data_IF_586237330116
#
_entry.id   IF_586237330116
#
_cell.length_a   1.000
_cell.length_b   1.000
_cell.length_c   1.000
_cell.angle_alpha   90.00
_cell.angle_beta   90.00
_cell.angle_gamma   90.00
#
_symmetry.space_group_name_H-M   'P 1'
#
loop_
_entity.id
_entity.type
_entity.pdbx_description
1 polymer ?
#
# COMPACT_ATOMS: atom_id res chain seq x y z
N UNK A 1 -21.21 -1.66 14.95
CA UNK A 1 -21.28 -1.18 16.59
C UNK A 1 -22.30 -2.70 16.85
N UNK A 2 -21.97 -3.00 17.36
CA UNK A 2 -22.32 -4.36 18.42
C UNK A 2 -23.14 -3.68 20.07
N UNK A 3 -23.76 -3.22 20.48
CA UNK A 3 -24.21 -3.09 21.56
C UNK A 3 -23.41 -3.87 22.74
N UNK A 4 -23.04 -4.93 22.76
CA UNK A 4 -22.77 -5.79 23.66
C UNK A 4 -21.30 -6.07 24.13
N UNK A 5 -20.18 -5.44 22.73
CA UNK A 5 -19.15 -4.73 22.32
C UNK A 5 -18.86 -3.42 21.77
N UNK A 6 -18.93 -2.48 23.06
CA UNK A 6 -18.61 -1.04 22.62
C UNK A 6 -17.07 -0.96 22.61
N UNK A 7 -16.50 -1.31 23.52
CA UNK A 7 -14.82 -1.45 23.62
C UNK A 7 -14.25 -1.70 22.60
N UNK A 8 -13.51 -1.30 21.20
CA UNK A 8 -12.98 -1.54 20.26
C UNK A 8 -11.63 -2.31 20.69
N UNK A 9 -11.05 -1.40 21.40
CA UNK A 9 -9.51 -2.15 22.55
C UNK A 9 -9.33 -3.28 23.37
N UNK A 10 -10.69 -3.91 23.56
CA UNK A 10 -10.91 -4.88 24.60
C UNK A 10 -11.35 -6.28 23.62
N UNK A 11 -12.16 -5.93 22.53
CA UNK A 11 -12.69 -6.17 21.55
C UNK A 11 -10.81 -7.57 21.03
N UNK A 12 -10.39 -6.83 20.47
CA UNK A 12 -8.97 -6.84 19.84
C UNK A 12 -8.10 -7.59 21.11
N UNK A 13 -8.06 -6.99 21.82
CA UNK A 13 -6.99 -7.80 22.59
C UNK A 13 -7.77 -9.59 23.09
N UNK A 14 -9.24 -9.90 23.30
CA UNK A 14 -9.65 -10.53 23.19
C UNK A 14 -9.80 -11.48 22.14
N UNK A 15 -10.26 -11.13 20.59
CA UNK A 15 -9.73 -11.36 19.70
C UNK A 15 -8.26 -12.29 19.43
N UNK A 16 -7.22 -11.72 19.75
CA UNK A 16 -5.94 -11.68 20.17
C UNK A 16 -5.58 -13.14 20.97
N UNK A 17 -6.14 -13.12 22.08
CA UNK A 17 -5.85 -14.26 22.76
C UNK A 17 -6.42 -15.44 22.42
N UNK A 18 -7.39 -14.97 22.03
CA UNK A 18 -8.49 -16.51 21.34
C UNK A 18 -7.33 -16.98 20.01
N UNK A 19 -7.06 -16.28 19.31
CA UNK A 19 -6.21 -16.63 18.31
C UNK A 19 -4.97 -17.36 18.93
N UNK A 20 -4.03 -16.82 20.40
CA UNK A 20 -3.19 -17.19 20.39
C UNK A 20 -3.28 -18.43 21.28
N UNK A 21 -3.93 -18.37 22.18
CA UNK A 21 -4.71 -19.73 22.88
C UNK A 21 -5.17 -20.87 22.06
N UNK A 22 -5.08 -20.79 20.97
CA UNK A 22 -5.92 -21.64 20.00
C UNK A 22 -4.26 -22.55 19.25
N UNK A 23 -3.62 -21.22 18.73
CA UNK A 23 -2.26 -21.63 18.52
C UNK A 23 -1.57 -22.43 19.11
N UNK A 24 -1.66 -22.19 20.21
CA UNK A 24 -0.69 -22.85 21.73
C UNK A 24 -1.30 -24.27 21.69
N UNK A 25 -2.73 -24.34 21.88
CA UNK A 25 -3.33 -25.38 21.98
C UNK A 25 -3.56 -26.50 20.63
N UNK A 26 -2.76 -25.80 19.74
CA UNK A 26 -2.69 -27.40 18.31
C UNK A 26 -1.20 -27.11 18.28
N UNK A 27 -0.19 -26.29 18.38
CA UNK A 27 1.31 -26.58 18.13
C UNK A 27 2.54 -26.50 19.20
N UNK A 28 1.63 -26.73 20.60
CA UNK A 28 2.19 -26.43 22.31
C UNK A 28 3.00 -25.36 22.35
N UNK A 29 2.90 -24.58 21.41
CA UNK A 29 3.64 -23.15 21.59
C UNK A 29 2.79 -21.75 21.62
N UNK A 30 2.35 -20.94 22.30
CA UNK A 30 2.36 -19.52 22.46
C UNK A 30 3.08 -18.95 21.09
N UNK A 31 2.10 -18.25 20.12
CA UNK A 31 3.39 -17.08 19.54
C UNK A 31 3.13 -15.79 20.06
N UNK A 32 4.79 -15.35 19.80
CA UNK A 32 4.98 -13.92 20.57
C UNK A 32 3.97 -13.06 19.91
N UNK A 33 3.64 -11.47 20.24
CA UNK A 33 2.33 -10.75 19.95
C UNK A 33 3.63 -9.23 19.97
N UNK A 34 3.33 -8.36 18.69
CA UNK A 34 4.28 -7.57 18.66
C UNK A 34 2.98 -7.04 17.79
N UNK A 35 2.51 -5.71 18.33
CA UNK A 35 1.80 -4.52 18.18
C UNK A 35 2.30 -3.93 16.94
N UNK A 36 3.32 -3.53 17.06
CA UNK A 36 4.09 -2.85 16.10
C UNK A 36 4.84 -3.00 14.58
N UNK A 37 5.30 -4.27 14.81
CA UNK A 37 5.90 -5.18 13.76
C UNK A 37 5.70 -6.28 13.74
N UNK A 38 4.00 -6.89 13.80
CA UNK A 38 3.41 -8.06 13.42
C UNK A 38 4.16 -8.83 12.11
N UNK A 39 4.39 -9.97 12.16
CA UNK A 39 4.65 -11.01 11.28
C UNK A 39 3.28 -11.16 10.44
N UNK A 40 2.50 -11.19 11.02
CA UNK A 40 1.08 -10.99 10.68
C UNK A 40 -0.05 -10.33 10.99
N UNK A 41 -0.81 -9.23 10.48
CA UNK A 41 -1.77 -8.38 10.72
C UNK A 41 -3.29 -9.11 10.66
N UNK A 42 -3.59 -9.29 11.98
CA UNK A 42 -5.21 -9.50 12.00
C UNK A 42 -6.42 -8.22 12.40
N UNK A 43 -7.07 -8.47 11.39
CA UNK A 43 -8.83 -7.51 11.49
C UNK A 43 -9.50 -8.20 11.84
N UNK A 44 -10.21 -7.40 12.65
CA UNK A 44 -11.93 -8.38 12.78
C UNK A 44 -12.65 -6.88 13.03
N UNK A 45 -13.52 -6.86 12.45
CA UNK A 45 -14.79 -6.37 12.03
C UNK A 45 -16.49 -6.97 12.82
N UNK A 46 -16.51 -6.30 13.45
CA UNK A 46 -18.20 -6.54 14.22
C UNK A 46 -19.31 -5.84 13.55
N UNK A 47 -19.61 -6.49 13.04
CA UNK A 47 -21.64 -5.58 12.51
C UNK A 47 -22.28 -6.57 13.07
N UNK A 48 -23.25 -5.92 13.96
CA UNK A 48 -24.60 -6.91 14.72
C UNK A 48 -23.92 -7.78 15.12
N UNK A 49 -24.64 -8.88 14.85
CA UNK A 49 -24.14 -10.09 15.04
C UNK A 49 -23.41 -10.99 14.31
N UNK A 50 -22.44 -10.98 13.31
CA UNK A 50 -21.97 -11.16 12.46
C UNK A 50 -20.18 -10.10 12.69
N UNK A 51 -19.06 -11.69 13.08
CA UNK A 51 -17.32 -11.32 12.97
C UNK A 51 -17.34 -11.97 11.90
N UNK A 52 -16.35 -10.58 11.18
CA UNK A 52 -15.63 -11.30 10.06
C UNK A 52 -14.06 -10.84 10.49
N UNK A 53 -13.10 -11.10 10.30
CA UNK A 53 -12.24 -11.76 10.79
C UNK A 53 -10.75 -12.03 9.26
N UNK A 54 -10.18 -10.59 9.18
CA UNK A 54 -9.42 -10.45 8.07
C UNK A 54 -8.06 -10.61 8.26
N UNK A 55 -7.23 -11.14 7.16
CA UNK A 55 -5.68 -10.97 7.23
C UNK A 55 -5.02 -10.29 6.35
N UNK A 56 -4.64 -9.02 7.12
CA UNK A 56 -3.81 -8.15 6.03
C UNK A 56 -2.35 -8.66 5.27
N UNK A 57 -2.65 -9.06 4.22
CA UNK A 57 -1.43 -9.34 3.56
C UNK A 57 -0.72 -8.56 2.94
N UNK A 58 -0.62 -6.81 3.09
CA UNK A 58 -0.19 -5.71 2.51
C UNK A 58 1.02 -5.14 3.79
N UNK A 59 0.87 -5.77 4.65
CA UNK A 59 1.87 -5.57 6.36
C UNK A 59 1.78 -4.12 6.43
N UNK A 60 1.13 -2.91 5.90
CA UNK A 60 0.88 -1.67 6.27
C UNK A 60 0.28 -0.76 4.88
N UNK A 61 0.58 0.42 5.47
CA UNK A 61 -0.44 1.42 3.53
C UNK A 61 0.31 1.52 2.74
N UNK A 62 -0.68 0.92 1.57
CA UNK A 62 -0.70 0.87 0.23
C UNK A 62 -0.18 2.11 -0.20
N UNK A 63 -0.72 3.47 0.47
CA UNK A 63 -0.32 4.83 0.45
C UNK A 63 1.45 4.97 0.52
N UNK A 64 1.96 4.45 0.96
CA UNK A 64 3.58 4.34 1.14
C UNK A 64 3.93 3.78 0.47
N UNK A 65 4.36 4.84 -1.00
CA UNK A 65 5.24 4.47 -2.25
C UNK A 65 6.91 4.05 -1.96
N UNK A 66 7.18 4.81 -0.77
CA UNK A 66 8.91 5.50 -0.18
C UNK A 66 9.38 6.12 -0.99
N UNK A 67 8.78 6.95 -2.13
CA UNK A 67 9.39 8.10 -2.73
C UNK A 67 9.39 8.96 -2.04
N UNK A 68 8.67 9.09 -1.18
CA UNK A 68 8.18 10.53 -0.20
C UNK A 68 9.36 10.21 0.77
N UNK A 69 9.85 11.56 0.92
CA UNK A 69 10.81 12.39 2.36
C UNK A 69 10.03 12.74 3.11
N UNK A 70 9.46 12.12 4.49
CA UNK A 70 8.54 12.31 5.15
C UNK A 70 9.49 13.95 5.86
N UNK A 71 10.62 14.36 5.82
CA UNK A 71 11.68 15.51 6.52
C UNK A 71 11.16 16.50 5.27
N UNK A 72 10.64 16.25 3.99
CA UNK A 72 10.43 17.52 3.51
C UNK A 72 9.26 18.14 3.22
N UNK A 73 8.22 17.33 3.42
CA UNK A 73 6.31 17.67 3.35
C UNK A 73 6.05 18.67 4.10
N UNK A 74 6.45 19.67 3.69
CA UNK A 74 6.02 21.32 4.46
C UNK A 74 4.20 21.50 4.40
N UNK A 75 3.72 21.31 3.38
CA UNK A 75 2.43 20.70 2.90
C UNK A 75 1.79 19.66 3.06
N UNK A 76 0.23 19.60 2.98
CA UNK A 76 -0.47 18.27 3.27
C UNK A 76 -1.04 17.68 1.74
N UNK A 77 -0.15 16.74 1.11
CA UNK A 77 -0.32 16.33 -0.18
C UNK A 77 -1.48 15.29 -0.47
N UNK A 78 -1.89 15.54 -1.29
CA UNK A 78 -2.25 14.60 -2.31
C UNK A 78 -1.92 13.18 -1.66
N UNK A 79 -2.75 12.11 -0.91
CA UNK A 79 -2.58 10.66 -0.82
C UNK A 79 -1.75 9.70 -2.49
N UNK A 80 -1.11 8.97 -2.38
CA UNK A 80 -0.67 8.36 -3.59
C UNK A 80 -1.41 7.87 -4.21
N UNK A 81 -2.46 7.33 -3.77
CA UNK A 81 -3.55 6.04 -4.10
C UNK A 81 -4.94 6.78 -4.79
N UNK A 82 -4.90 8.15 -4.34
CA UNK A 82 -5.95 9.17 -4.90
C UNK A 82 -5.28 9.54 -5.96
N UNK A 83 -3.96 10.06 -5.98
CA UNK A 83 -3.38 10.43 -7.01
C UNK A 83 -3.59 9.58 -8.56
N UNK A 84 -3.06 8.43 -7.86
CA UNK A 84 -3.00 7.48 -9.29
C UNK A 84 -4.79 6.75 -9.53
N UNK A 85 -5.55 6.76 -8.03
CA UNK A 85 -6.84 6.84 -8.50
C UNK A 85 -7.50 7.81 -9.71
N UNK A 86 -7.00 9.04 -9.42
CA UNK A 86 -7.77 10.06 -10.53
C UNK A 86 -6.80 10.29 -11.40
N UNK A 87 -5.79 9.35 -12.17
CA UNK A 87 -5.32 9.28 -13.28
C UNK A 87 -5.66 8.30 -13.97
N UNK A 88 -5.91 6.97 -13.00
CA UNK A 88 -6.86 5.63 -13.93
C UNK A 88 -8.23 6.36 -14.21
N UNK A 89 -8.64 7.22 -13.50
CA UNK A 89 -10.25 7.56 -13.98
C UNK A 89 -10.37 8.90 -15.19
N UNK A 90 -9.21 9.02 -15.03
CA UNK A 90 -8.44 10.28 -16.57
C UNK A 90 -8.18 9.11 -17.64
N UNK A 91 -7.91 7.86 -17.50
CA UNK A 91 -7.57 6.88 -18.82
C UNK A 91 -6.15 7.36 -19.11
N UNK A 92 -5.30 7.67 -17.79
CA UNK A 92 -3.94 8.41 -17.45
C UNK A 92 -3.23 7.23 -18.78
N UNK A 93 -3.40 5.51 -18.46
CA UNK A 93 -2.58 4.34 -19.30
C UNK A 93 -2.74 4.51 -20.39
N UNK A 94 -3.93 4.85 -21.03
CA UNK A 94 -4.20 4.64 -22.93
C UNK A 94 -3.94 6.12 -23.12
N UNK A 95 -3.69 7.12 -22.82
CA UNK A 95 -3.22 8.59 -23.26
C UNK A 95 -2.13 8.20 -23.19
N UNK A 96 -0.64 7.72 -22.06
CA UNK A 96 0.52 7.45 -22.22
C UNK A 96 0.82 6.83 -23.39
N UNK A 97 0.05 5.69 -23.22
CA UNK A 97 0.56 5.01 -25.10
C UNK A 97 0.32 5.10 -25.72
N UNK A 98 -0.47 6.30 -26.34
CA UNK A 98 -1.12 7.26 -27.28
C UNK A 98 -0.29 8.62 -27.65
N UNK A 99 0.79 8.30 -26.57
CA UNK A 99 2.01 9.39 -26.28
C UNK A 99 1.37 11.07 -26.07
N UNK A 100 -0.07 11.00 -25.37
CA UNK A 100 -0.84 12.41 -24.91
C UNK A 100 0.71 12.61 -23.78
N UNK A 101 0.38 14.03 -23.62
CA UNK A 101 0.78 14.88 -22.48
C UNK A 101 0.49 15.02 -21.17
N UNK A 102 0.57 14.97 -20.25
CA UNK A 102 0.29 15.23 -19.23
C UNK A 102 0.95 16.51 -18.59
N UNK A 103 0.29 17.85 -17.70
CA UNK A 103 0.38 18.65 -17.67
C UNK A 103 -0.27 19.21 -16.07
N UNK A 104 0.62 19.43 -15.02
CA UNK A 104 -0.05 19.10 -13.91
C UNK A 104 0.75 21.10 -13.38
N UNK A 105 -0.07 22.30 -13.62
CA UNK A 105 0.39 23.49 -13.25
C UNK A 105 0.11 23.69 -11.96
N UNK A 106 -0.06 22.73 -10.90
CA UNK A 106 -0.47 23.11 -9.05
C UNK A 106 0.33 21.89 -8.77
N UNK A 107 1.10 21.67 -9.13
CA UNK A 107 2.19 20.10 -8.59
C UNK A 107 2.23 20.15 -7.66
N UNK A 108 2.35 21.13 -6.53
CA UNK A 108 2.95 20.85 -5.13
C UNK A 108 4.02 19.87 -4.69
N UNK A 109 3.94 18.90 -4.19
CA UNK A 109 4.97 17.87 -4.09
C UNK A 109 5.05 17.17 -5.01
N UNK A 110 4.17 17.28 -6.36
CA UNK A 110 5.08 16.44 -7.28
C UNK A 110 3.97 15.33 -7.30
N UNK A 111 3.49 14.81 -6.44
CA UNK A 111 2.39 13.53 -6.42
C UNK A 111 1.87 13.36 -7.61
N UNK A 112 1.08 13.95 -8.13
CA UNK A 112 0.04 13.66 -9.26
C UNK A 112 0.89 13.50 -10.10
N UNK A 113 1.86 14.38 -10.49
CA UNK A 113 3.17 13.65 -11.40
C UNK A 113 4.23 12.62 -11.62
N UNK A 114 4.66 12.09 -10.51
CA UNK A 114 5.46 11.36 -10.17
C UNK A 114 4.36 9.85 -10.17
N UNK A 115 2.99 9.59 -9.70
CA UNK A 115 2.17 8.81 -10.02
C UNK A 115 1.97 8.31 -11.55
N UNK A 116 2.22 9.49 -12.45
CA UNK A 116 1.42 9.33 -13.92
C UNK A 116 2.51 8.90 -14.13
N UNK A 117 4.30 9.58 -13.73
CA UNK A 117 5.26 8.96 -14.61
C UNK A 117 5.42 7.32 -14.42
N UNK A 118 5.08 7.18 -12.94
CA UNK A 118 4.94 5.22 -13.19
C UNK A 118 3.51 4.41 -13.50
N UNK A 119 2.77 5.35 -13.75
CA UNK A 119 1.93 4.33 -14.30
C UNK A 119 2.34 4.37 -15.88
N UNK A 120 2.66 5.68 -16.55
CA UNK A 120 3.17 5.68 -17.49
C UNK A 120 4.77 4.72 -17.86
N UNK A 121 5.32 4.05 -17.33
CA UNK A 121 6.46 3.46 -17.26
C UNK A 121 6.05 2.19 -16.79
N UNK A 122 5.27 1.89 -16.39
CA UNK A 122 4.68 0.32 -15.94
C UNK A 122 5.34 -0.14 -14.79
N UNK A 123 5.42 1.00 -13.75
CA UNK A 123 6.46 0.72 -13.01
C UNK A 123 5.65 0.56 -11.52
N UNK A 124 5.53 -0.34 -11.48
CA UNK A 124 4.74 -1.21 -10.07
C UNK A 124 4.95 -0.24 -8.59
N UNK A 125 3.45 0.01 -8.49
CA UNK A 125 3.70 1.02 -6.87
C UNK A 125 4.11 0.43 -5.71
N UNK A 126 4.32 -0.90 -6.06
CA UNK A 126 4.87 -1.44 -4.81
C UNK A 126 6.43 -1.90 -4.63
N UNK A 127 7.30 -1.85 -5.71
CA UNK A 127 8.61 -1.83 -5.84
C UNK A 127 9.92 -1.87 -5.47
N UNK A 128 9.27 -0.61 -4.04
CA UNK A 128 10.07 0.34 -3.51
C UNK A 128 9.36 -0.29 -1.84
N UNK A 129 9.12 -1.49 -1.85
CA UNK A 129 8.40 -1.62 -0.20
C UNK A 129 9.47 -3.04 -0.26
N UNK A 130 9.57 -3.07 1.22
CA UNK A 130 10.73 -3.81 1.63
C UNK A 130 10.18 -4.61 2.56
N UNK A 131 8.58 -4.25 3.06
CA UNK A 131 7.56 -5.70 3.89
C UNK A 131 6.57 -5.89 3.28
N UNK A 132 6.07 -7.18 3.10
CA UNK A 132 4.81 -7.11 2.61
C UNK A 132 4.49 -8.34 3.87
N UNK A 133 3.11 -7.97 4.38
CA UNK A 133 1.94 -8.80 5.27
C UNK A 133 2.46 -10.50 4.96
N UNK A 134 2.35 -10.22 3.73
CA UNK A 134 2.07 -11.94 3.15
C UNK A 134 3.14 -12.81 3.46
N UNK A 135 4.58 -12.19 4.02
CA UNK A 135 5.74 -13.10 3.55
C UNK A 135 5.94 -13.80 4.89
N UNK A 136 5.10 -13.39 6.16
CA UNK A 136 5.02 -13.73 6.90
C UNK A 136 3.63 -14.97 7.14
N UNK A 137 3.28 -15.50 6.19
CA UNK A 137 2.16 -16.46 5.52
C UNK A 137 2.97 -17.61 5.32
N UNK A 138 2.17 -18.91 6.00
CA UNK A 138 2.93 -20.21 6.42
C UNK A 138 2.96 -20.99 4.64
N UNK A 139 1.77 -20.24 3.96
CA UNK A 139 1.75 -20.73 2.00
C UNK A 139 2.32 -19.66 1.13
N UNK A 140 3.51 -18.65 2.00
CA UNK A 140 4.46 -17.82 1.16
C UNK A 140 5.54 -19.02 0.19
N UNK A 141 5.54 -18.35 -0.52
CA UNK A 141 6.77 -19.23 -2.11
C UNK A 141 7.26 -18.03 -2.01
N UNK A 142 8.25 -17.83 -1.58
CA UNK A 142 9.61 -16.48 -2.04
C UNK A 142 10.04 -17.39 -3.21
N UNK A 143 9.90 -18.30 -4.24
CA UNK A 143 10.46 -18.45 -5.64
C UNK A 143 9.37 -17.62 -6.43
N UNK A 144 8.27 -18.25 -6.19
CA UNK A 144 6.94 -17.63 -6.89
C UNK A 144 7.13 -15.93 -7.11
N UNK A 145 7.52 -15.28 -5.06
CA UNK A 145 7.25 -13.87 -5.29
C UNK A 145 8.46 -13.37 -6.14
N UNK A 146 9.42 -13.80 -6.16
CA UNK A 146 10.67 -13.43 -6.68
C UNK A 146 10.41 -13.10 -8.05
N UNK A 147 10.01 -14.28 -9.25
CA UNK A 147 9.63 -14.89 -10.50
C UNK A 147 9.02 -13.17 -10.91
N UNK A 148 7.24 -12.90 -9.12
CA UNK A 148 6.88 -12.00 -9.42
C UNK A 148 7.72 -10.27 -9.45
N UNK A 149 8.51 -9.96 -8.81
CA UNK A 149 9.41 -9.47 -8.96
C UNK A 149 10.19 -8.82 -10.14
N UNK A 150 10.60 -9.91 -10.66
CA UNK A 150 11.87 -9.78 -11.90
C UNK A 150 10.59 -9.58 -12.95
N UNK A 151 9.32 -9.79 -13.23
CA UNK A 151 8.70 -9.94 -14.05
C UNK A 151 7.87 -8.30 -14.09
N UNK A 152 8.13 -7.83 -13.06
CA UNK A 152 7.72 -6.11 -12.35
C UNK A 152 8.86 -4.87 -13.27
N UNK A 153 9.83 -5.83 -12.68
CA UNK A 153 11.59 -5.16 -13.21
C UNK A 153 11.38 -4.92 -14.74
N UNK A 154 11.26 -6.62 -15.33
CA UNK A 154 10.98 -6.54 -16.47
C UNK A 154 10.11 -5.45 -17.88
N UNK A 155 8.94 -5.57 -16.80
CA UNK A 155 7.92 -4.40 -17.36
C UNK A 155 8.32 -2.91 -17.24
N UNK A 156 8.78 -2.65 -16.18
CA UNK A 156 9.17 -1.35 -15.89
C UNK A 156 10.21 -1.07 -17.00
N UNK A 157 11.48 -1.81 -17.20
CA UNK A 157 12.46 -1.75 -18.68
C UNK A 157 11.64 -1.41 -19.25
N UNK A 158 10.95 -2.28 -20.03
CA UNK A 158 10.29 -2.13 -21.16
C UNK A 158 9.46 -0.53 -21.07
N UNK A 159 8.84 -0.32 -20.02
CA UNK A 159 8.05 0.89 -20.06
C UNK A 159 8.53 2.05 -19.95
N UNK A 160 9.97 2.34 -20.17
CA UNK A 160 10.72 3.48 -19.45
C UNK A 160 11.04 3.95 -20.60
N UNK A 161 10.45 3.97 -21.50
CA UNK A 161 10.09 5.27 -23.16
C UNK A 161 9.86 6.24 -22.84
N UNK A 162 10.19 7.21 -23.46
CA UNK A 162 10.70 8.83 -23.06
C UNK A 162 9.02 9.34 -22.70
N UNK A 163 8.49 9.73 -21.48
CA UNK A 163 7.04 10.67 -21.84
C UNK A 163 6.92 11.53 -21.39
N UNK A 164 6.81 12.60 -21.79
CA UNK A 164 6.60 14.04 -21.56
C UNK A 164 5.13 14.19 -20.32
N UNK A 165 5.79 14.43 -19.16
CA UNK A 165 4.98 15.06 -18.35
C UNK A 165 5.63 16.69 -17.64
N UNK A 166 5.06 17.44 -17.70
CA UNK A 166 5.18 19.09 -17.13
C UNK A 166 4.36 18.86 -15.93
N UNK A 167 5.50 19.28 -15.13
CA UNK A 167 5.18 19.44 -13.33
C UNK A 167 5.49 20.89 -12.80
N UNK A 168 5.06 22.01 -12.76
CA UNK A 168 4.77 23.52 -12.38
C UNK A 168 4.39 23.86 -10.81
N UNK A 169 4.70 24.50 -10.21
CA UNK A 169 4.06 25.08 -9.18
C UNK A 169 4.65 26.73 -9.14
N UNK A 170 3.67 27.25 -8.16
CA UNK A 170 4.30 29.36 -8.12
C UNK A 170 5.03 28.63 -6.35
N UNK A 171 6.69 29.06 -6.71
CA UNK A 171 7.95 28.76 -5.76
C UNK A 171 7.63 30.30 -5.00
N UNK A 172 6.84 30.33 -4.26
CA UNK A 172 6.52 32.04 -3.55
C UNK A 172 8.57 31.77 -2.60
N UNK A 173 9.35 32.27 -3.31
CA UNK A 173 11.03 32.39 -2.88
C UNK A 173 10.38 32.86 -1.59
N UNK A 174 10.69 32.83 0.06
CA UNK A 174 10.93 33.34 0.98
C UNK A 174 12.54 33.88 0.86
#
# INVERSE_FOLDING_TARGET
>A
TNDQLRDTRYTALRAKDAICDRLRDLRGERPDVDAQHPDLRVQVNLRSRRATVYIDLSGGSLENRGYRDAARSTSSPVHETLAAAMLLAADWPGRARRGDVLVDSMCASGTLAIEAAMIAADIAPGITRSNWGFAGWSGHDEALWQEVLDMADTRAQEGSRSRVIYAGDECERE
#
